data_IF_427618198714
#
_entry.id   IF_427618198714
#
_cell.length_a   1.000
_cell.length_b   1.000
_cell.length_c   1.000
_cell.angle_alpha   90.00
_cell.angle_beta   90.00
_cell.angle_gamma   90.00
#
_symmetry.space_group_name_H-M   'P 1'
#
loop_
_entity.id
_entity.type
_entity.pdbx_description
1 polymer ?
#
# COMPACT_ATOMS: atom_id res chain seq x y z
N UNK A 1 51.09 -54.60 24.84
CA UNK A 1 50.14 -53.72 23.26
C UNK A 1 48.92 -53.28 24.32
N UNK A 2 48.95 -52.11 25.30
CA UNK A 2 47.89 -51.90 25.98
C UNK A 2 47.04 -50.67 25.35
N UNK A 3 45.97 -51.20 25.13
CA UNK A 3 44.79 -50.45 24.82
C UNK A 3 44.34 -48.73 25.49
N UNK A 4 45.52 -47.58 25.68
CA UNK A 4 45.27 -46.72 26.37
C UNK A 4 43.62 -46.23 25.95
N UNK A 5 42.93 -45.80 26.83
CA UNK A 5 42.05 -44.45 27.25
C UNK A 5 42.01 -43.02 26.33
N UNK A 6 40.70 -42.87 25.34
CA UNK A 6 40.58 -41.54 25.29
C UNK A 6 39.22 -41.41 25.12
N UNK A 7 38.36 -41.01 26.44
CA UNK A 7 37.65 -40.41 26.18
C UNK A 7 37.69 -38.85 26.24
N UNK A 8 36.77 -38.32 25.45
CA UNK A 8 36.44 -36.94 25.19
C UNK A 8 35.80 -36.19 26.10
N UNK A 9 36.56 -35.52 27.11
CA UNK A 9 35.99 -34.62 28.04
C UNK A 9 35.71 -33.56 27.21
N UNK A 10 34.31 -33.15 27.50
CA UNK A 10 33.11 -32.22 27.40
C UNK A 10 34.10 -30.73 27.87
N UNK A 11 34.93 -29.89 27.27
CA UNK A 11 35.43 -28.95 27.34
C UNK A 11 34.13 -27.73 27.16
N UNK A 12 34.33 -26.29 28.20
CA UNK A 12 33.76 -25.54 27.87
C UNK A 12 33.28 -24.66 26.26
N UNK A 13 31.71 -25.18 26.13
CA UNK A 13 31.65 -23.85 24.70
C UNK A 13 31.58 -22.42 25.45
N UNK A 14 32.67 -21.87 25.07
CA UNK A 14 32.48 -20.51 25.10
C UNK A 14 32.87 -19.70 23.73
N UNK A 15 32.30 -20.02 22.61
CA UNK A 15 32.31 -19.13 22.01
C UNK A 15 31.21 -18.38 21.63
N UNK A 16 31.24 -17.19 22.37
CA UNK A 16 30.51 -16.04 22.70
C UNK A 16 30.50 -15.55 21.50
N UNK A 17 29.55 -15.96 20.20
CA UNK A 17 29.12 -15.38 18.82
C UNK A 17 27.79 -14.21 19.50
N UNK A 18 28.03 -13.12 19.66
CA UNK A 18 27.19 -11.80 20.15
C UNK A 18 25.96 -11.67 19.06
N UNK A 19 25.05 -13.21 19.54
CA UNK A 19 23.50 -13.25 18.73
C UNK A 19 22.75 -12.57 20.13
N UNK A 20 22.87 -11.09 19.36
CA UNK A 20 21.66 -10.48 19.91
C UNK A 20 20.40 -11.03 20.11
N UNK A 21 19.80 -11.37 20.80
CA UNK A 21 18.50 -12.10 21.47
C UNK A 21 17.38 -11.83 21.10
N UNK A 22 17.23 -11.73 19.63
CA UNK A 22 15.81 -11.18 18.95
C UNK A 22 14.75 -11.48 19.53
N UNK A 23 13.76 -10.39 20.27
CA UNK A 23 12.82 -10.26 21.39
C UNK A 23 11.68 -11.33 20.54
N UNK A 24 11.54 -12.15 21.50
CA UNK A 24 10.42 -13.53 20.41
C UNK A 24 9.31 -12.81 20.42
N UNK A 25 8.78 -11.49 20.91
CA UNK A 25 7.34 -11.16 21.36
C UNK A 25 7.61 -9.98 19.90
N UNK A 26 8.07 -10.26 18.61
CA UNK A 26 8.16 -9.64 17.33
C UNK A 26 7.12 -11.12 16.52
N UNK A 27 7.50 -11.78 17.16
CA UNK A 27 6.53 -13.15 16.14
C UNK A 27 4.77 -13.20 16.32
N UNK A 28 4.62 -12.19 17.33
CA UNK A 28 3.01 -12.26 17.32
C UNK A 28 2.03 -11.18 16.71
N UNK A 29 2.61 -10.11 16.19
CA UNK A 29 2.09 -9.20 15.81
C UNK A 29 0.73 -9.09 14.74
N UNK A 30 -0.37 -8.93 14.59
CA UNK A 30 -1.22 -9.26 14.33
C UNK A 30 -0.71 -8.29 12.38
N UNK A 31 -1.05 -8.90 11.42
CA UNK A 31 -0.49 -7.77 10.11
C UNK A 31 -1.13 -6.05 10.56
N UNK A 32 -0.85 -5.55 9.79
CA UNK A 32 -1.67 -4.56 10.00
C UNK A 32 -2.18 -4.16 8.79
N UNK A 33 -3.66 -4.42 8.75
CA UNK A 33 -4.07 -4.04 7.64
C UNK A 33 -4.96 -2.57 7.00
N UNK A 34 -4.40 -2.17 5.66
CA UNK A 34 -4.56 -1.08 5.06
C UNK A 34 -5.88 -0.39 4.94
N UNK A 35 -5.53 0.55 5.21
CA UNK A 35 -7.47 0.99 5.31
C UNK A 35 -7.16 2.05 4.04
N UNK A 36 -8.59 2.80 3.52
CA UNK A 36 -8.85 3.23 2.54
C UNK A 36 -7.58 4.31 2.49
N UNK A 37 -8.28 5.31 3.36
CA UNK A 37 -7.08 6.79 3.56
C UNK A 37 -5.14 6.07 3.03
N UNK A 38 -4.63 5.18 3.54
CA UNK A 38 -3.66 4.77 3.38
C UNK A 38 -3.21 4.22 1.79
N UNK A 39 -4.40 3.04 1.80
CA UNK A 39 -4.13 2.90 0.04
C UNK A 39 -4.45 3.75 -0.94
N UNK A 40 -5.10 5.27 -0.38
CA UNK A 40 -5.43 6.51 -1.51
C UNK A 40 -3.64 7.44 -1.02
N UNK A 41 -3.40 7.47 0.03
CA UNK A 41 -2.24 7.95 0.29
C UNK A 41 -1.32 7.28 -0.54
N UNK A 42 -1.03 6.25 -0.39
CA UNK A 42 0.00 5.12 -1.26
C UNK A 42 -0.17 5.40 -2.47
N UNK A 43 -1.56 5.36 -3.39
CA UNK A 43 -1.52 5.84 -4.73
C UNK A 43 -1.16 7.12 -4.94
N UNK A 44 -1.59 8.13 -4.36
CA UNK A 44 -1.10 9.67 -4.57
C UNK A 44 0.46 9.98 -4.14
N UNK A 45 1.16 9.39 -3.36
CA UNK A 45 2.70 8.95 -3.35
C UNK A 45 3.63 8.58 -3.82
N UNK A 46 2.68 7.28 -4.76
CA UNK A 46 3.70 6.73 -5.73
C UNK A 46 3.08 7.52 -7.09
N UNK A 47 2.13 7.99 -7.32
CA UNK A 47 1.69 9.15 -8.28
C UNK A 47 1.56 7.76 -9.55
N UNK A 48 0.38 6.82 -8.96
CA UNK A 48 0.35 5.49 -9.48
C UNK A 48 -0.94 5.96 -10.82
N UNK A 49 -0.63 5.48 -11.54
CA UNK A 49 -1.97 6.05 -13.06
C UNK A 49 -3.16 4.92 -12.50
N UNK A 50 -4.38 5.36 -12.55
CA UNK A 50 -5.20 4.44 -12.59
C UNK A 50 -5.21 2.94 -12.54
N UNK A 51 -5.01 2.50 -13.90
CA UNK A 51 -4.80 0.87 -13.64
C UNK A 51 -3.81 0.29 -13.05
N UNK A 52 -2.61 1.12 -12.48
CA UNK A 52 -1.46 0.25 -12.14
C UNK A 52 -2.33 0.68 -10.22
N UNK A 53 -2.95 1.53 -9.74
CA UNK A 53 -3.65 1.94 -8.32
C UNK A 53 -4.33 0.47 -8.58
N UNK A 54 -5.02 0.26 -9.33
CA UNK A 54 -6.55 -0.73 -9.19
C UNK A 54 -5.39 -2.60 -9.13
N UNK A 55 -4.37 -2.22 -9.57
CA UNK A 55 -3.57 -3.78 -9.88
C UNK A 55 -2.51 -4.11 -8.54
N UNK A 56 -2.72 -2.70 -7.92
CA UNK A 56 -2.17 -2.56 -6.36
C UNK A 56 -2.90 -3.18 -5.74
N UNK A 57 -3.97 -2.30 -5.26
CA UNK A 57 -5.29 -2.83 -4.58
C UNK A 57 -5.63 -4.14 -4.76
N UNK A 58 -5.81 -4.98 -6.02
CA UNK A 58 -6.05 -6.39 -5.88
C UNK A 58 -5.13 -6.94 -5.06
N UNK A 59 -3.69 -6.29 -5.40
CA UNK A 59 -2.58 -7.96 -4.80
C UNK A 59 -2.17 -7.55 -3.49
N UNK A 60 -2.91 -6.38 -2.83
CA UNK A 60 -3.23 -6.29 -1.27
C UNK A 60 -4.31 -7.27 -1.23
N UNK A 61 -5.39 -7.00 -1.63
CA UNK A 61 -6.71 -8.10 -1.20
C UNK A 61 -5.94 -9.23 -1.28
N UNK A 62 -5.59 -9.51 -2.34
CA UNK A 62 -5.52 -11.23 -2.55
C UNK A 62 -4.47 -11.59 -1.30
N UNK A 63 -3.61 -10.39 -1.13
CA UNK A 63 -2.43 -11.37 0.43
C UNK A 63 -3.29 -10.75 1.85
N UNK A 64 -4.81 -10.59 1.57
CA UNK A 64 -5.58 -10.27 2.96
C UNK A 64 -4.91 -9.17 3.96
N UNK A 65 -4.17 -7.69 3.32
CA UNK A 65 -3.75 -7.15 3.86
C UNK A 65 -4.85 -5.72 3.83
N UNK A 66 -5.90 -5.85 2.83
CA UNK A 66 -6.81 -4.79 3.15
C UNK A 66 -7.93 -4.85 4.28
N UNK A 67 -8.08 -3.87 5.12
CA UNK A 67 -9.37 -3.51 5.74
C UNK A 67 -10.52 -4.00 4.95
N UNK A 68 -11.51 -4.57 5.87
CA UNK A 68 -12.60 -5.11 5.48
C UNK A 68 -13.51 -3.71 4.68
N UNK A 69 -13.45 -3.69 3.35
CA UNK A 69 -14.34 -2.87 2.68
C UNK A 69 -13.73 -1.46 2.28
N UNK A 70 -12.35 -2.24 2.15
CA UNK A 70 -11.40 -0.78 1.09
C UNK A 70 -11.91 -1.44 0.04
N UNK A 71 -11.85 0.29 -0.92
CA UNK A 71 -12.78 -0.10 -2.83
C UNK A 71 -11.40 0.12 -3.74
N UNK A 72 -11.27 -1.05 -3.88
CA UNK A 72 -10.09 -0.96 -5.10
C UNK A 72 -10.35 0.02 -6.29
N UNK A 73 -11.53 0.04 -6.74
CA UNK A 73 -12.28 0.50 -7.60
C UNK A 73 -12.69 1.79 -7.60
N UNK A 74 -11.78 2.52 -7.99
CA UNK A 74 -12.04 4.10 -8.06
C UNK A 74 -12.50 3.85 -9.44
N UNK A 75 -14.18 3.85 -9.40
CA UNK A 75 -14.77 4.71 -11.19
C UNK A 75 -14.82 5.89 -10.12
N UNK A 76 -14.04 6.93 -11.08
CA UNK A 76 -14.69 8.56 -10.86
C UNK A 76 -15.64 9.20 -11.73
N UNK A 77 -17.25 8.73 -11.15
CA UNK A 77 -18.38 8.69 -12.22
C UNK A 77 -18.20 10.41 -12.10
N UNK A 78 -17.98 10.71 -11.14
CA UNK A 78 -17.56 12.69 -10.77
C UNK A 78 -16.91 12.70 -12.28
N UNK A 79 -15.99 12.44 -12.89
CA UNK A 79 -15.56 13.03 -14.14
C UNK A 79 -16.59 12.82 -15.30
N UNK A 80 -17.67 12.26 -15.20
CA UNK A 80 -18.57 11.99 -16.02
C UNK A 80 -19.62 13.33 -15.68
N UNK A 81 -20.01 13.60 -14.75
CA UNK A 81 -21.04 15.27 -15.11
C UNK A 81 -19.87 16.34 -14.97
N UNK A 82 -18.43 16.59 -14.79
CA UNK A 82 -17.56 17.28 -15.04
C UNK A 82 -17.74 17.47 -16.61
N UNK A 83 -17.18 16.66 -17.36
CA UNK A 83 -17.51 16.22 -18.59
C UNK A 83 -18.34 16.88 -19.56
N UNK A 84 -19.41 17.06 -19.25
CA UNK A 84 -20.81 17.72 -19.56
C UNK A 84 -20.55 19.58 -19.42
N UNK A 85 -19.55 19.73 -18.37
CA UNK A 85 -19.40 21.05 -18.32
C UNK A 85 -18.23 21.65 -19.40
N UNK A 86 -17.91 20.70 -20.10
CA UNK A 86 -16.36 21.11 -21.12
C UNK A 86 -17.54 20.78 -23.08
N UNK A 87 -16.93 21.68 -23.29
CA UNK A 87 -17.40 21.49 -24.82
C UNK A 87 -15.67 21.46 -25.91
N UNK A 88 -15.97 20.60 -26.87
CA UNK A 88 -14.51 20.49 -28.07
C UNK A 88 -15.13 21.06 -28.88
N UNK A 89 -14.18 21.67 -29.69
CA UNK A 89 -14.09 22.78 -31.15
C UNK A 89 -12.99 22.11 -31.85
N UNK A 90 -12.88 21.73 -32.73
CA UNK A 90 -11.81 21.19 -33.39
C UNK A 90 -10.99 20.09 -33.25
N UNK A 91 -10.42 20.31 -32.17
CA UNK A 91 -9.21 20.29 -31.06
C UNK A 91 -9.00 20.47 -29.67
N UNK A 92 -9.52 21.45 -29.45
CA UNK A 92 -9.90 22.45 -28.42
C UNK A 92 -10.59 21.92 -27.19
N UNK A 93 -10.41 21.51 -26.28
CA UNK A 93 -11.53 21.43 -25.20
C UNK A 93 -11.54 22.74 -24.42
N UNK A 94 -12.52 23.06 -23.80
CA UNK A 94 -12.88 24.33 -23.39
C UNK A 94 -13.94 24.37 -22.60
N UNK A 95 -13.64 24.87 -21.30
CA UNK A 95 -14.87 25.47 -20.02
C UNK A 95 -15.72 26.38 -20.60
N UNK A 96 -16.97 26.98 -21.52
CA UNK A 96 -17.62 27.90 -21.42
C UNK A 96 -18.22 28.39 -20.67
N UNK A 97 -18.25 27.60 -19.60
CA UNK A 97 -19.02 28.50 -18.36
C UNK A 97 -17.56 27.94 -16.82
N UNK A 98 -17.09 28.66 -16.48
CA UNK A 98 -16.41 29.02 -15.27
C UNK A 98 -16.85 28.71 -13.95
N UNK A 99 -18.10 29.58 -13.93
CA UNK A 99 -19.09 29.51 -12.65
C UNK A 99 -19.89 28.01 -12.36
N UNK A 100 -20.10 27.29 -13.37
CA UNK A 100 -21.12 26.22 -13.30
C UNK A 100 -19.70 25.01 -13.16
N UNK A 101 -18.73 25.28 -13.32
CA UNK A 101 -17.96 24.21 -13.05
C UNK A 101 -17.21 24.41 -11.56
N UNK A 102 -17.23 26.23 -11.17
CA UNK A 102 -16.89 25.99 -9.81
C UNK A 102 -17.83 25.70 -8.51
N UNK A 103 -19.35 25.66 -9.29
CA UNK A 103 -20.77 25.31 -8.36
C UNK A 103 -20.21 23.82 -8.30
N UNK A 104 -20.66 23.23 -9.67
CA UNK A 104 -20.13 21.88 -9.67
C UNK A 104 -19.34 21.05 -8.34
N UNK A 105 -17.47 21.77 -8.63
CA UNK A 105 -17.15 21.26 -7.76
C UNK A 105 -17.04 21.77 -6.21
N UNK A 106 -18.26 22.48 -5.93
CA UNK A 106 -18.48 23.06 -4.60
C UNK A 106 -17.29 23.85 -4.03
N UNK A 107 -16.86 24.55 -4.94
CA UNK A 107 -15.84 25.76 -4.61
C UNK A 107 -16.72 26.63 -4.37
N UNK A 108 -15.72 27.83 -3.22
CA UNK A 108 -16.89 29.26 -2.97
C UNK A 108 -16.54 29.99 -4.62
N UNK A 109 -17.57 31.18 -4.97
CA UNK A 109 -17.76 31.77 -5.80
C UNK A 109 -17.06 33.53 -5.40
#
# INVERSE_FOLDING_TARGET
MDLEDFEPKPGPLTSTDDYEEYPADLVHRQPHLVTQPELNDLVRDLELPKRKSQLLGSRLQQQNLLEKGVKISSYRTRQSTLKLLFSEDESLVFCPNSNELMIELKMPL
#
